data_IF_149143672671
#
_entry.id   IF_149143672671
#
_cell.length_a   1.000
_cell.length_b   1.000
_cell.length_c   1.000
_cell.angle_alpha   90.00
_cell.angle_beta   90.00
_cell.angle_gamma   90.00
#
_symmetry.space_group_name_H-M   'P 1'
#
loop_
_entity.id
_entity.type
_entity.pdbx_description
1 polymer ?
#
# COMPACT_ATOMS: atom_id res chain seq x y z
N UNK A 1 1.92 11.46 12.85
CA UNK A 1 2.68 11.80 11.37
C UNK A 1 2.29 11.07 9.98
N UNK A 2 1.79 11.55 8.85
CA UNK A 2 1.30 10.98 7.90
C UNK A 2 2.31 9.85 6.78
N UNK A 3 2.09 8.75 6.40
CA UNK A 3 2.74 7.77 4.85
C UNK A 3 1.74 7.58 4.27
N UNK A 4 2.37 7.93 3.19
CA UNK A 4 1.83 7.01 1.49
C UNK A 4 2.22 5.61 1.64
N UNK A 5 1.46 4.69 1.41
CA UNK A 5 1.54 3.08 1.91
C UNK A 5 1.58 2.95 0.65
N UNK A 6 2.73 2.38 -0.80
CA UNK A 6 2.45 1.56 -1.99
C UNK A 6 2.10 0.35 -1.74
N UNK A 7 0.98 -0.35 -2.23
CA UNK A 7 0.87 -1.76 -2.03
C UNK A 7 1.44 -2.36 -3.24
N UNK A 8 2.67 -2.97 -3.29
CA UNK A 8 2.36 -4.02 -5.05
C UNK A 8 2.05 -3.68 -6.30
N UNK A 9 2.68 -2.70 -6.74
CA UNK A 9 3.02 -1.93 -7.86
C UNK A 9 3.86 -2.85 -9.36
N UNK A 10 3.62 -4.16 -9.50
CA UNK A 10 4.47 -4.71 -10.30
C UNK A 10 4.24 -4.50 -11.73
N UNK A 11 5.54 -4.29 -12.30
CA UNK A 11 5.91 -3.64 -13.58
C UNK A 11 4.96 -5.34 -14.47
N UNK A 12 5.02 -6.54 -14.38
CA UNK A 12 4.38 -7.20 -15.55
C UNK A 12 3.09 -7.60 -15.28
N UNK A 13 2.34 -6.64 -14.81
CA UNK A 13 0.67 -7.14 -15.09
C UNK A 13 0.32 -6.92 -16.50
N UNK A 14 -0.05 -7.65 -17.03
CA UNK A 14 -0.89 -7.32 -18.24
C UNK A 14 -2.28 -6.82 -18.16
N UNK A 15 -2.82 -6.25 -16.82
CA UNK A 15 -4.31 -5.86 -16.90
C UNK A 15 -4.08 -4.46 -17.19
N UNK A 16 -4.86 -3.66 -18.33
CA UNK A 16 -4.92 -2.41 -18.42
C UNK A 16 -5.65 -1.63 -17.21
N UNK A 17 -6.20 -2.00 -16.49
CA UNK A 17 -6.19 -1.24 -14.86
C UNK A 17 -4.85 -1.32 -14.19
N UNK A 18 -4.50 -2.27 -14.00
CA UNK A 18 -3.10 -2.21 -12.97
C UNK A 18 -1.84 -1.07 -14.07
N UNK A 19 -2.61 -1.22 -15.20
CA UNK A 19 -1.40 -0.26 -15.75
C UNK A 19 -1.65 1.35 -15.70
N UNK A 20 -3.34 1.82 -15.91
CA UNK A 20 -3.76 2.97 -15.22
C UNK A 20 -3.45 3.38 -14.11
N UNK A 21 -3.44 2.78 -12.94
CA UNK A 21 -3.37 3.12 -11.24
C UNK A 21 -2.13 3.45 -11.28
N UNK A 22 -1.49 2.32 -11.83
CA UNK A 22 0.32 2.51 -11.68
C UNK A 22 0.29 4.11 -12.27
N UNK A 23 -0.12 4.58 -13.29
CA UNK A 23 0.33 5.74 -13.94
C UNK A 23 0.09 6.80 -12.82
N UNK A 24 -1.97 6.26 -12.49
CA UNK A 24 -2.29 7.32 -11.47
C UNK A 24 -1.41 7.27 -9.99
N UNK A 25 -0.94 6.25 -9.83
CA UNK A 25 -0.31 6.60 -8.71
C UNK A 25 0.58 7.65 -8.75
N UNK A 26 1.46 7.34 -9.92
CA UNK A 26 2.72 8.35 -10.47
C UNK A 26 2.50 9.75 -10.63
N UNK A 27 1.20 10.12 -10.96
CA UNK A 27 0.75 11.47 -11.54
C UNK A 27 0.58 11.90 -9.97
N UNK A 28 -0.15 10.62 -9.02
CA UNK A 28 -0.86 11.69 -7.56
C UNK A 28 0.59 12.31 -6.69
N UNK A 29 1.24 11.22 -7.16
CA UNK A 29 2.97 11.39 -6.19
C UNK A 29 3.84 12.71 -6.98
N UNK A 30 3.69 13.12 -8.48
CA UNK A 30 4.08 14.30 -8.76
C UNK A 30 3.67 15.28 -7.97
N UNK A 31 2.27 15.40 -8.04
CA UNK A 31 1.21 16.64 -7.26
C UNK A 31 1.06 16.45 -5.89
N UNK A 32 1.23 15.28 -5.56
CA UNK A 32 1.19 15.82 -3.61
C UNK A 32 2.11 15.08 -2.92
N UNK A 33 3.34 15.09 -3.34
CA UNK A 33 4.31 14.13 -2.46
C UNK A 33 4.76 14.95 -1.08
N UNK A 34 4.68 16.58 -0.91
CA UNK A 34 4.98 16.94 0.08
C UNK A 34 3.37 16.87 0.72
N UNK A 35 2.47 16.23 1.22
CA UNK A 35 1.05 16.16 1.11
C UNK A 35 1.82 14.72 2.40
N UNK A 36 2.49 14.34 2.05
CA UNK A 36 3.15 12.84 2.65
C UNK A 36 4.29 13.16 3.93
N UNK A 37 4.22 13.10 4.57
CA UNK A 37 5.55 12.69 5.89
C UNK A 37 6.57 11.59 5.15
N UNK A 38 6.19 10.68 4.72
CA UNK A 38 7.00 9.62 4.05
C UNK A 38 6.05 9.11 3.15
N UNK A 39 7.01 8.44 2.17
CA UNK A 39 6.34 7.33 1.17
C UNK A 39 7.06 6.69 0.98
N UNK A 40 6.22 5.07 1.49
CA UNK A 40 6.87 3.68 2.11
C UNK A 40 6.31 2.70 0.62
N UNK A 41 6.77 1.84 0.71
CA UNK A 41 6.47 0.49 -0.03
C UNK A 41 6.18 -0.47 0.44
N UNK A 42 5.39 -1.46 -0.17
CA UNK A 42 5.12 -2.93 0.85
C UNK A 42 5.19 -3.67 -0.66
N UNK A 43 6.09 -4.40 -1.49
CA UNK A 43 6.33 -4.72 -2.24
C UNK A 43 6.41 -6.47 -2.30
N UNK A 44 5.91 -6.63 -3.07
CA UNK A 44 6.24 -8.67 -3.50
C UNK A 44 6.63 -9.09 -4.61
N UNK A 45 7.16 -7.71 -5.35
CA UNK A 45 8.06 -7.81 -6.58
C UNK A 45 8.57 -6.84 -7.22
N UNK A 46 8.92 -6.63 -8.03
CA UNK A 46 10.20 -5.37 -8.48
C UNK A 46 8.94 -4.31 -8.82
N UNK A 47 9.18 -3.14 -8.43
CA UNK A 47 8.35 -1.58 -8.28
C UNK A 47 8.49 -1.33 -10.18
N UNK A 48 7.23 -0.68 -10.53
CA UNK A 48 6.79 -0.76 -11.81
C UNK A 48 8.09 0.90 -12.03
N UNK A 49 8.29 0.72 -13.20
CA UNK A 49 9.63 1.93 -13.70
C UNK A 49 8.67 3.32 -13.53
N UNK A 50 7.31 3.49 -14.24
CA UNK A 50 6.93 4.70 -13.95
C UNK A 50 6.94 5.53 -12.67
N UNK A 51 7.19 4.55 -11.30
CA UNK A 51 7.20 4.72 -10.31
C UNK A 51 8.55 4.80 -9.57
N UNK A 52 9.53 4.19 -10.00
CA UNK A 52 11.08 3.69 -9.57
C UNK A 52 11.55 4.81 -9.69
N UNK A 53 11.26 5.75 -10.70
CA UNK A 53 11.85 7.35 -10.50
C UNK A 53 11.88 8.10 -9.15
N UNK A 54 10.57 7.62 -8.37
CA UNK A 54 10.26 8.41 -6.84
C UNK A 54 10.98 7.97 -5.31
N UNK A 55 11.15 8.78 -5.21
CA UNK A 55 12.42 8.82 -3.67
C UNK A 55 11.17 8.36 -2.69
N UNK A 56 11.54 7.09 -2.58
CA UNK A 56 10.74 6.18 -1.36
C UNK A 56 11.79 6.65 0.07
N UNK A 57 11.08 6.80 1.27
CA UNK A 57 11.57 6.53 2.31
C UNK A 57 11.91 5.54 3.15
N UNK A 58 11.12 4.25 2.73
CA UNK A 58 11.60 2.91 2.86
C UNK A 58 10.84 1.56 2.41
N UNK A 59 11.05 0.78 1.93
CA UNK A 59 10.93 -0.56 1.03
C UNK A 59 10.67 -2.09 1.96
N UNK A 60 9.39 -2.19 2.10
CA UNK A 60 9.23 -3.31 2.60
C UNK A 60 8.84 -4.76 1.89
N UNK A 61 9.63 -5.46 1.91
CA UNK A 61 10.12 -6.64 0.50
C UNK A 61 9.57 -7.95 1.06
N UNK A 62 8.82 -8.77 0.65
CA UNK A 62 8.18 -10.11 0.89
C UNK A 62 9.35 -10.76 1.57
N UNK A 63 9.55 -11.59 1.96
CA UNK A 63 10.35 -12.82 2.43
C UNK A 63 10.22 -14.06 0.92
N UNK A 64 10.82 -14.31 0.29
CA UNK A 64 10.78 -15.28 -0.69
C UNK A 64 10.20 -16.82 -0.79
N UNK A 65 10.16 -16.89 0.94
CA UNK A 65 9.98 -18.03 1.20
C UNK A 65 8.39 -18.14 2.21
N UNK A 66 7.89 -17.26 2.36
CA UNK A 66 6.82 -16.67 3.04
C UNK A 66 5.62 -16.46 2.22
N UNK A 67 4.44 -16.89 2.82
CA UNK A 67 3.27 -16.30 1.94
C UNK A 67 2.73 -14.92 2.31
N UNK A 68 3.82 -14.14 3.03
CA UNK A 68 2.79 -12.85 3.29
C UNK A 68 1.84 -12.19 1.98
N UNK A 69 0.85 -11.94 2.56
CA UNK A 69 -0.30 -10.81 2.01
C UNK A 69 -0.45 -9.29 2.26
N UNK A 70 -0.19 -9.41 3.95
CA UNK A 70 0.14 -7.99 4.45
C UNK A 70 1.23 -7.25 4.67
N UNK A 71 1.48 -6.16 4.13
CA UNK A 71 2.61 -5.70 4.21
C UNK A 71 2.92 -5.34 5.84
N UNK A 72 2.21 -5.51 6.93
CA UNK A 72 2.72 -5.88 7.96
C UNK A 72 3.77 -7.26 8.04
N UNK A 73 3.77 -8.26 7.48
CA UNK A 73 4.48 -9.52 7.48
C UNK A 73 5.56 -9.06 6.92
N UNK A 74 5.83 -8.04 6.14
CA UNK A 74 7.18 -7.80 5.34
C UNK A 74 8.49 -6.89 6.20
N UNK A 75 9.61 -7.21 5.79
CA UNK A 75 10.39 -6.09 6.26
C UNK A 75 11.69 -5.83 5.20
N UNK A 76 11.66 -4.36 5.80
CA UNK A 76 12.83 -3.55 5.01
C UNK A 76 13.98 -4.53 4.81
N UNK A 77 15.11 -3.96 4.65
CA UNK A 77 16.45 -4.35 3.98
C UNK A 77 17.39 -5.00 5.46
N UNK A 78 16.89 -3.67 6.15
CA UNK A 78 17.72 -4.43 7.61
C UNK A 78 17.05 -5.40 8.82
N UNK A 79 15.79 -5.40 7.76
CA UNK A 79 15.04 -7.01 8.61
C UNK A 79 14.03 -6.22 9.74
N UNK A 80 14.04 -5.08 9.38
CA UNK A 80 12.67 -4.30 10.87
C UNK A 80 11.36 -4.21 9.99
N UNK A 81 10.23 -4.86 10.51
CA UNK A 81 9.05 -4.76 10.32
C UNK A 81 8.33 -3.44 10.12
N UNK A 82 7.53 -3.62 9.32
CA UNK A 82 6.43 -2.14 8.79
C UNK A 82 5.90 -1.41 10.09
N UNK A 83 5.43 -2.30 11.04
CA UNK A 83 4.92 -1.65 12.14
C UNK A 83 5.70 -0.89 12.92
N UNK A 84 7.06 -1.65 12.86
CA UNK A 84 8.19 -1.24 13.90
C UNK A 84 8.48 0.03 13.75
N UNK A 85 8.37 0.36 12.20
CA UNK A 85 9.46 1.54 11.54
C UNK A 85 7.82 2.27 11.34
N UNK A 86 7.04 2.62 10.97
CA UNK A 86 6.08 3.22 11.04
C UNK A 86 5.95 3.78 13.04
N UNK A 87 5.79 2.94 13.58
CA UNK A 87 5.74 3.42 15.24
C UNK A 87 7.38 4.44 15.36
N UNK A 88 8.70 3.84 15.21
CA UNK A 88 9.62 4.74 15.05
C UNK A 88 9.78 6.30 14.71
N UNK A 89 9.07 6.22 13.45
CA UNK A 89 8.66 7.54 12.35
C UNK A 89 7.60 8.09 13.16
N UNK A 90 6.96 7.62 14.54
CA UNK A 90 5.49 8.36 14.98
C UNK A 90 4.48 8.82 13.84
N UNK A 91 4.07 7.72 12.85
CA UNK A 91 3.60 7.65 11.55
C UNK A 91 2.33 7.31 12.90
N UNK A 92 0.80 8.21 12.88
CA UNK A 92 -0.19 7.47 13.08
C UNK A 92 -1.31 7.63 11.97
N UNK A 93 -1.00 8.19 10.69
CA UNK A 93 -2.19 7.60 9.79
C UNK A 93 -1.62 7.50 8.57
N UNK A 94 -1.98 6.55 7.77
CA UNK A 94 -1.65 5.78 6.79
C UNK A 94 -2.72 6.08 5.71
N UNK A 95 -2.35 6.22 4.45
CA UNK A 95 -2.96 6.75 2.99
C UNK A 95 -2.45 5.36 1.98
N UNK A 96 -3.05 4.88 1.95
CA UNK A 96 -2.95 3.49 1.43
C UNK A 96 -3.93 3.57 -0.40
N UNK A 97 -2.40 2.94 -1.04
CA UNK A 97 -2.82 3.03 -2.80
C UNK A 97 -2.07 1.49 -3.08
N UNK A 98 -2.74 0.83 -4.51
CA UNK A 98 -1.64 -0.16 -4.85
C UNK A 98 -2.78 -1.27 -5.68
N UNK A 99 -2.12 -2.12 -6.08
CA UNK A 99 -2.83 -3.15 -6.47
C UNK A 99 -3.34 -4.80 -6.08
N UNK A 100 -3.89 -5.06 -5.79
CA UNK A 100 -5.02 -6.29 -5.43
C UNK A 100 -5.49 -6.32 -3.97
N UNK A 101 -6.40 -4.77 -4.11
CA UNK A 101 -7.53 -4.55 -3.70
C UNK A 101 -8.40 -5.46 -2.22
N UNK A 102 -8.46 -6.74 -2.82
CA UNK A 102 -9.21 -7.76 -1.88
C UNK A 102 -8.22 -8.57 -1.14
N UNK A 103 -7.00 -8.53 -1.63
CA UNK A 103 -5.20 -9.33 -1.32
C UNK A 103 -4.71 -8.29 -0.43
N UNK A 104 -3.32 -7.89 -0.87
CA UNK A 104 -2.61 -7.35 -0.22
C UNK A 104 -3.16 -6.04 0.03
N UNK A 105 -3.72 -5.21 0.05
CA UNK A 105 -4.92 -3.77 0.34
C UNK A 105 -5.55 -4.64 1.27
N UNK A 106 -6.56 -5.20 1.39
CA UNK A 106 -7.53 -5.78 2.08
C UNK A 106 -6.53 -5.70 4.08
N UNK A 107 -5.76 -7.04 3.47
CA UNK A 107 -4.80 -8.01 4.40
C UNK A 107 -4.13 -6.41 5.36
N UNK A 108 -3.08 -5.65 4.70
CA UNK A 108 -2.82 -4.74 5.15
C UNK A 108 -3.34 -3.30 5.78
N UNK A 109 -4.65 -2.95 5.77
CA UNK A 109 -5.62 -2.19 6.04
C UNK A 109 -5.80 -2.82 7.19
N UNK A 110 -6.65 -4.02 6.92
CA UNK A 110 -6.97 -4.46 8.19
C UNK A 110 -5.78 -4.74 9.62
N UNK A 111 -4.70 -5.16 8.93
CA UNK A 111 -3.56 -5.00 9.96
C UNK A 111 -2.70 -3.76 10.56
N UNK A 112 -3.27 -2.34 9.89
CA UNK A 112 -2.60 -1.44 10.29
C UNK A 112 -3.75 -0.74 11.30
N UNK A 113 -5.01 -1.10 10.88
CA UNK A 113 -6.44 -0.82 12.22
C UNK A 113 -6.11 -1.57 13.68
N UNK A 114 -6.02 -2.80 13.43
CA UNK A 114 -5.85 -3.36 14.44
C UNK A 114 -4.31 -2.92 15.26
N UNK A 115 -3.80 -2.24 14.59
CA UNK A 115 -2.41 -1.76 15.54
C UNK A 115 -2.58 -0.65 15.87
N UNK A 116 -3.86 -0.10 15.51
CA UNK A 116 -3.96 1.19 15.98
C UNK A 116 -3.63 2.61 15.14
N UNK A 117 -3.60 2.32 13.54
CA UNK A 117 -3.15 3.27 12.74
C UNK A 117 -4.48 4.21 12.67
N UNK A 118 -4.59 5.20 12.14
CA UNK A 118 -5.99 5.65 11.05
C UNK A 118 -5.33 5.59 9.52
N UNK A 119 -6.13 4.96 8.99
CA UNK A 119 -6.22 3.83 7.53
C UNK A 119 -7.14 4.64 6.53
N UNK A 120 -6.53 5.32 6.06
CA UNK A 120 -7.60 6.19 4.33
C UNK A 120 -6.99 5.63 3.48
N UNK A 121 -7.61 4.81 2.26
CA UNK A 121 -8.25 4.06 1.19
C UNK A 121 -8.43 4.79 -0.27
N UNK A 122 -7.83 5.04 -0.55
CA UNK A 122 -8.02 6.02 -1.67
C UNK A 122 -7.89 5.14 -2.99
N UNK A 123 -10.01 4.85 -3.10
CA UNK A 123 -9.78 3.86 -4.33
C UNK A 123 -9.76 3.85 -5.31
N UNK A 124 -9.72 5.22 -6.08
CA UNK A 124 -9.14 6.10 -7.10
C UNK A 124 -7.65 5.63 -7.33
N UNK A 125 -6.88 5.77 -6.74
CA UNK A 125 -5.33 4.56 -6.64
C UNK A 125 -5.54 3.06 -6.29
N UNK A 126 -6.37 2.48 -6.26
CA UNK A 126 -6.51 1.06 -6.32
C UNK A 126 -6.91 0.50 -7.42
N UNK A 127 -6.20 -0.73 -7.50
CA UNK A 127 -7.26 -1.93 -8.64
C UNK A 127 -7.26 -2.89 -8.27
N UNK A 128 -8.33 -3.62 -8.31
CA UNK A 128 -8.89 -5.43 -7.52
C UNK A 128 -8.32 -6.46 -9.17
N UNK A 129 -8.34 -7.35 -8.13
CA UNK A 129 -8.40 -8.36 -9.42
C UNK A 129 -9.28 -9.00 -10.12
N UNK A 130 -10.71 -8.61 -9.22
CA UNK A 130 -11.86 -8.95 -8.76
C UNK A 130 -12.72 -8.21 -8.58
N UNK A 131 -13.49 -7.48 -9.14
CA UNK A 131 -14.40 -6.43 -9.08
C UNK A 131 -15.46 -6.54 -7.77
N UNK A 132 -16.14 -8.09 -7.95
CA UNK A 132 -16.82 -8.73 -6.77
C UNK A 132 -16.32 -8.90 -5.56
N UNK A 133 -15.27 -9.53 -5.31
CA UNK A 133 -14.44 -9.44 -4.18
C UNK A 133 -13.29 -7.94 -3.79
N UNK A 134 -13.21 -6.83 -4.75
CA UNK A 134 -13.32 -5.83 -4.09
C UNK A 134 -14.38 -5.09 -3.50
N UNK A 135 -14.96 -5.14 -3.73
CA UNK A 135 -16.92 -4.58 -2.99
C UNK A 135 -16.55 -5.06 -1.85
N UNK A 136 -16.40 -6.17 -1.18
CA UNK A 136 -16.56 -7.34 -0.43
C UNK A 136 -15.46 -6.84 0.20
N UNK A 137 -14.21 -6.18 0.39
CA UNK A 137 -12.98 -6.05 0.55
C UNK A 137 -13.13 -4.79 1.44
N UNK A 138 -13.91 -3.78 0.47
CA UNK A 138 -13.89 -2.11 0.94
C UNK A 138 -15.37 -2.60 2.07
N UNK A 139 -15.97 -3.43 2.29
CA UNK A 139 -17.14 -3.05 3.36
C UNK A 139 -16.14 -3.80 4.42
N UNK A 140 -15.50 -4.58 4.32
CA UNK A 140 -14.70 -5.27 5.82
C UNK A 140 -13.91 -4.38 6.20
N UNK A 141 -13.03 -3.63 5.40
CA UNK A 141 -12.29 -2.80 5.70
C UNK A 141 -13.39 -1.23 6.64
N UNK A 142 -14.13 -1.08 5.82
CA UNK A 142 -15.30 0.37 6.30
C UNK A 142 -15.59 -0.36 7.66
N UNK A 143 -16.35 -1.53 7.83
CA UNK A 143 -16.82 -1.75 9.14
C UNK A 143 -15.39 -2.04 10.44
N UNK A 144 -14.61 -2.48 9.75
CA UNK A 144 -13.32 -1.91 11.04
C UNK A 144 -12.92 -0.64 10.69
N UNK A 145 -13.64 0.43 10.33
CA UNK A 145 -12.82 1.88 10.70
C UNK A 145 -12.20 2.40 9.82
N UNK A 146 -11.66 1.53 8.34
CA UNK A 146 -11.21 2.18 7.25
C UNK A 146 -12.10 4.03 7.15
N UNK A 147 -11.19 4.55 6.18
CA UNK A 147 -11.74 5.69 5.64
C UNK A 147 -11.85 5.62 4.21
N UNK A 148 -12.22 6.20 3.53
CA UNK A 148 -12.20 6.30 2.02
C UNK A 148 -12.52 7.90 1.00
N UNK A 149 -11.53 7.89 0.28
CA UNK A 149 -11.44 8.98 -0.42
C UNK A 149 -11.60 8.49 -2.09
#
# INVERSE_FOLDING_TARGET
>A
MNALLIIDTHADSPATEATEIIHAIAQHLSQHRSDYTHVITALSAPIADEIAGTTFDNQFRKDPTTEALSGFERTDTTGTKLGDWLRANTIERLDVVGLGTELGIRSTVLDALAQGFDVHVHKKLCAAVSDDNARAAYNEMDMCGALFE
#
